data_IF_493812745988
#
_entry.id   IF_493812745988
#
_cell.length_a   1.000
_cell.length_b   1.000
_cell.length_c   1.000
_cell.angle_alpha   90.00
_cell.angle_beta   90.00
_cell.angle_gamma   90.00
#
_symmetry.space_group_name_H-M   'P 1'
#
loop_
_entity.id
_entity.type
_entity.pdbx_description
1 polymer ?
#
# COMPACT_ATOMS: atom_id res chain seq x y z
N UNK A 1 -28.34 -15.74 -31.93
CA UNK A 1 -29.04 -14.89 -31.05
C UNK A 1 -28.68 -14.12 -30.73
N UNK A 2 -29.38 -12.76 -31.07
CA UNK A 2 -28.64 -11.06 -31.03
C UNK A 2 -28.94 -10.61 -30.05
N UNK A 3 -28.63 -10.31 -29.00
CA UNK A 3 -29.61 -9.77 -27.60
C UNK A 3 -29.03 -8.00 -27.58
N UNK A 4 -29.67 -7.11 -28.14
CA UNK A 4 -29.71 -5.84 -28.13
C UNK A 4 -30.18 -5.30 -26.66
N UNK A 5 -29.12 -4.84 -26.00
CA UNK A 5 -29.06 -4.19 -24.54
C UNK A 5 -28.96 -2.97 -24.80
N UNK A 6 -30.23 -2.02 -25.10
CA UNK A 6 -30.27 -0.46 -24.98
C UNK A 6 -30.96 -0.01 -23.40
N UNK A 7 -29.45 0.87 -23.01
CA UNK A 7 -29.36 1.01 -21.94
C UNK A 7 -29.20 2.31 -21.90
N UNK A 8 -30.60 3.36 -21.38
CA UNK A 8 -30.64 4.73 -21.73
C UNK A 8 -31.34 5.17 -19.91
N UNK A 9 -30.53 5.50 -19.58
CA UNK A 9 -30.94 6.33 -18.15
C UNK A 9 -29.65 7.64 -17.92
N UNK A 10 -30.44 9.05 -18.75
CA UNK A 10 -30.19 10.35 -18.60
C UNK A 10 -29.42 11.08 -16.98
N UNK A 11 -28.18 11.82 -16.88
CA UNK A 11 -27.25 12.26 -16.24
C UNK A 11 -28.17 13.58 -16.20
N UNK A 12 -28.47 14.41 -14.97
CA UNK A 12 -28.81 15.59 -14.50
C UNK A 12 -27.24 15.98 -14.28
N UNK A 13 -27.28 17.30 -15.11
CA UNK A 13 -26.06 18.33 -15.01
C UNK A 13 -26.28 19.09 -13.36
N UNK A 14 -25.52 18.70 -12.04
CA UNK A 14 -25.80 20.06 -11.02
C UNK A 14 -24.58 20.75 -11.47
N UNK A 15 -24.61 22.42 -11.88
CA UNK A 15 -23.62 23.07 -12.01
C UNK A 15 -22.43 23.26 -10.83
N UNK A 16 -21.83 23.95 -11.28
CA UNK A 16 -20.09 24.30 -10.43
C UNK A 16 -20.59 25.77 -9.96
N UNK A 17 -19.88 26.12 -8.49
CA UNK A 17 -19.92 27.38 -8.20
C UNK A 17 -18.76 27.46 -7.69
N UNK A 18 -17.61 28.24 -8.13
CA UNK A 18 -16.05 28.69 -7.89
C UNK A 18 -15.81 29.93 -6.96
N UNK A 19 -14.34 29.91 -5.95
CA UNK A 19 -14.57 30.92 -5.46
C UNK A 19 -14.41 30.62 -3.43
N UNK A 20 -13.23 30.73 -2.94
CA UNK A 20 -12.24 31.73 -2.74
C UNK A 20 -11.04 31.42 -1.69
N UNK A 21 -9.99 31.72 -2.26
CA UNK A 21 -8.76 31.57 -1.73
C UNK A 21 -8.56 31.80 -0.02
N UNK A 22 -8.15 31.54 0.78
CA UNK A 22 -6.67 31.52 1.85
C UNK A 22 -6.09 30.46 2.49
N UNK A 23 -4.72 30.25 2.41
CA UNK A 23 -3.91 30.01 3.65
C UNK A 23 -3.25 31.34 4.40
N UNK A 24 -2.54 31.18 5.54
CA UNK A 24 -1.73 30.14 5.75
C UNK A 24 -1.66 29.25 7.37
N UNK A 25 -0.91 28.65 7.53
CA UNK A 25 0.34 28.67 8.53
C UNK A 25 0.01 27.50 9.93
N UNK A 26 0.28 26.32 10.04
CA UNK A 26 0.76 25.51 11.05
C UNK A 26 0.16 25.97 12.73
N UNK A 27 -0.09 24.72 13.71
CA UNK A 27 0.49 24.69 14.96
C UNK A 27 0.27 23.11 15.19
N UNK A 28 1.27 22.83 15.61
CA UNK A 28 0.79 21.02 16.13
C UNK A 28 0.60 21.25 17.23
N UNK A 29 -1.01 20.38 17.50
CA UNK A 29 -1.06 20.40 18.58
C UNK A 29 -1.27 18.62 19.48
N UNK A 30 -0.14 18.73 19.87
CA UNK A 30 0.08 17.21 20.70
C UNK A 30 -1.07 16.90 21.36
N UNK A 31 -1.40 15.48 21.32
CA UNK A 31 -2.16 14.94 22.32
C UNK A 31 -2.25 14.38 23.69
N UNK A 32 -2.91 15.81 24.42
CA UNK A 32 -2.60 15.42 26.05
C UNK A 32 -2.92 14.56 26.61
N UNK A 33 -2.31 13.71 27.55
CA UNK A 33 -2.61 12.69 28.12
C UNK A 33 -2.87 12.74 29.12
N UNK A 34 -4.02 11.85 29.39
CA UNK A 34 -5.58 10.75 30.38
C UNK A 34 -4.76 10.84 31.38
N UNK A 35 -3.59 10.94 32.15
CA UNK A 35 -2.98 10.66 33.03
C UNK A 35 -2.90 11.08 34.46
N UNK A 36 -3.50 12.41 34.08
CA UNK A 36 -3.68 13.79 34.67
C UNK A 36 -5.15 13.57 35.91
N UNK A 37 -5.89 12.68 35.69
CA UNK A 37 -7.23 12.78 36.23
C UNK A 37 -7.55 11.42 37.11
N UNK A 38 -5.97 10.62 37.08
CA UNK A 38 -6.01 9.29 37.97
C UNK A 38 -5.44 9.91 39.51
N UNK A 39 -4.57 11.11 39.39
CA UNK A 39 -3.48 11.45 40.30
C UNK A 39 -4.12 11.84 41.56
N UNK A 40 -5.67 12.28 41.38
CA UNK A 40 -6.20 12.89 41.95
C UNK A 40 -7.44 12.20 43.32
N UNK A 41 -7.21 11.08 42.81
CA UNK A 41 -8.27 9.56 43.45
C UNK A 41 -7.23 9.28 44.91
N UNK A 42 -5.71 9.19 44.58
CA UNK A 42 -5.03 8.56 45.70
C UNK A 42 -4.18 9.17 47.02
N UNK A 43 -5.25 11.18 47.22
CA UNK A 43 -4.71 11.34 47.83
C UNK A 43 -5.70 11.62 49.78
N UNK A 44 -6.72 11.16 49.61
CA UNK A 44 -7.74 10.63 50.62
C UNK A 44 -7.51 9.89 51.56
N UNK A 45 -6.60 8.71 51.68
CA UNK A 45 -5.96 7.87 51.99
C UNK A 45 -5.70 8.12 53.59
N UNK A 46 -6.39 8.05 54.87
CA UNK A 46 -5.66 8.28 55.72
C UNK A 46 -6.13 9.73 56.50
N UNK A 47 -7.10 10.04 57.25
CA UNK A 47 -7.14 9.24 58.87
C UNK A 47 -9.04 8.90 58.93
N UNK A 48 -9.43 7.97 58.40
CA UNK A 48 -10.65 7.84 58.94
C UNK A 48 -11.00 6.13 59.89
N UNK A 49 -9.75 5.92 60.16
CA UNK A 49 -10.36 4.68 60.54
C UNK A 49 -9.87 4.80 62.58
N UNK A 50 -9.68 5.53 63.11
CA UNK A 50 -9.26 6.27 64.37
C UNK A 50 -10.42 6.93 64.74
N UNK A 51 -11.27 7.51 63.71
CA UNK A 51 -12.87 8.37 64.29
C UNK A 51 -13.64 7.64 64.29
N UNK A 52 -13.59 6.47 63.55
CA UNK A 52 -15.14 5.30 63.65
C UNK A 52 -14.79 4.53 64.47
N UNK A 53 -13.89 4.18 65.42
CA UNK A 53 -13.57 3.40 66.31
C UNK A 53 -14.36 4.25 67.53
N UNK A 54 -13.88 5.42 67.80
CA UNK A 54 -14.36 6.46 68.53
C UNK A 54 -16.00 7.07 68.65
N UNK A 55 -16.47 6.84 67.42
CA UNK A 55 -18.11 6.96 67.52
C UNK A 55 -19.28 5.56 67.61
N UNK A 56 -18.17 4.56 67.28
CA UNK A 56 -19.08 3.22 67.74
C UNK A 56 -19.07 2.79 69.21
N UNK A 57 -17.90 3.60 69.84
CA UNK A 57 -17.54 3.57 71.20
C UNK A 57 -18.54 4.21 71.83
N UNK A 58 -18.93 5.27 71.23
CA UNK A 58 -20.23 6.51 71.52
C UNK A 58 -21.27 5.99 71.50
N UNK A 59 -21.51 5.82 70.06
CA UNK A 59 -22.91 4.88 69.85
C UNK A 59 -23.33 3.44 71.09
N UNK A 60 -22.28 2.69 71.17
CA UNK A 60 -22.45 1.77 72.18
C UNK A 60 -22.81 2.34 73.53
N UNK A 61 -22.15 3.37 73.54
CA UNK A 61 -22.73 3.86 75.35
C UNK A 61 -23.92 4.82 75.15
N UNK A 62 -24.50 5.35 74.15
CA UNK A 62 -25.95 5.53 73.72
C UNK A 62 -26.81 4.24 74.11
N UNK A 63 -26.94 3.51 73.24
CA UNK A 63 -27.41 2.16 73.15
C UNK A 63 -27.95 1.34 74.94
N UNK A 64 -26.44 1.57 75.71
CA UNK A 64 -26.45 1.07 76.70
C UNK A 64 -27.30 1.53 77.72
N UNK A 65 -27.53 3.34 77.32
CA UNK A 65 -28.25 4.27 78.35
C UNK A 65 -29.48 3.82 78.46
N UNK A 66 -30.38 2.97 77.49
CA UNK A 66 -31.45 2.57 77.55
C UNK A 66 -32.22 1.33 78.21
N UNK A 67 -30.59 0.65 78.32
CA UNK A 67 -30.67 -0.97 79.46
C UNK A 67 -30.63 -0.47 81.05
N UNK A 68 -31.33 -1.41 82.10
CA UNK A 68 -31.07 -1.48 82.87
C UNK A 68 -30.10 -1.17 83.85
N UNK A 69 -28.91 -1.78 83.52
CA UNK A 69 -27.52 -1.85 83.74
C UNK A 69 -26.86 -1.40 82.57
N UNK A 70 -26.75 -0.11 82.88
CA UNK A 70 -25.80 0.45 81.58
C UNK A 70 -24.34 0.06 81.67
N UNK A 71 -23.50 0.08 82.20
CA UNK A 71 -21.98 0.04 82.35
C UNK A 71 -21.84 -2.01 81.97
N UNK A 72 -22.73 -2.72 82.23
CA UNK A 72 -22.47 -3.96 81.90
C UNK A 72 -23.03 -4.16 80.16
N UNK A 73 -24.11 -3.43 79.99
CA UNK A 73 -24.47 -3.69 78.65
C UNK A 73 -23.45 -3.02 77.45
N UNK A 74 -23.02 -1.55 77.73
CA UNK A 74 -21.74 -1.32 77.14
C UNK A 74 -20.69 -2.27 77.31
N UNK A 75 -19.84 -3.17 77.70
CA UNK A 75 -19.17 -3.91 78.00
C UNK A 75 -19.31 -4.89 77.37
N UNK A 76 -20.61 -5.62 76.95
CA UNK A 76 -20.65 -6.91 76.36
C UNK A 76 -21.48 -6.53 74.29
N UNK A 77 -22.05 -5.56 74.66
CA UNK A 77 -21.78 -5.18 72.89
C UNK A 77 -20.90 -4.71 72.59
N UNK A 78 -19.45 -3.99 73.32
CA UNK A 78 -18.41 -4.01 72.47
C UNK A 78 -17.55 -5.03 72.60
N UNK A 79 -17.75 -5.97 73.43
CA UNK A 79 -16.66 -7.21 73.07
C UNK A 79 -17.38 -8.15 71.86
N UNK A 80 -18.82 -8.25 71.61
CA UNK A 80 -19.50 -8.87 70.42
C UNK A 80 -19.05 -7.83 69.10
N UNK A 81 -18.66 -6.61 68.85
CA UNK A 81 -18.25 -6.07 67.93
C UNK A 81 -16.96 -6.07 67.69
N UNK A 82 -16.07 -6.52 69.00
CA UNK A 82 -14.72 -6.72 68.53
C UNK A 82 -14.95 -8.29 68.07
N UNK A 83 -15.95 -9.32 68.30
CA UNK A 83 -15.33 -10.29 67.75
C UNK A 83 -16.14 -10.33 66.58
N UNK A 84 -17.33 -10.06 66.37
CA UNK A 84 -17.30 -9.99 64.72
C UNK A 84 -16.35 -8.90 63.73
N UNK A 85 -15.89 -7.99 64.05
CA UNK A 85 -14.62 -7.41 63.76
C UNK A 85 -13.91 -8.66 63.17
N UNK A 86 -12.97 -9.43 64.05
CA UNK A 86 -11.95 -10.44 63.95
C UNK A 86 -12.64 -11.25 62.94
N UNK A 87 -13.70 -11.60 62.77
CA UNK A 87 -14.28 -13.01 62.05
C UNK A 87 -14.35 -12.12 60.45
N UNK A 88 -15.15 -11.03 60.51
CA UNK A 88 -14.88 -10.32 59.26
C UNK A 88 -13.45 -10.03 58.59
N UNK A 89 -12.33 -9.61 59.43
CA UNK A 89 -10.77 -9.51 58.86
C UNK A 89 -10.45 -10.83 58.80
N UNK A 90 -10.14 -12.26 59.26
CA UNK A 90 -10.36 -13.10 58.69
C UNK A 90 -11.11 -13.95 57.90
N UNK A 91 -12.04 -13.60 57.46
CA UNK A 91 -12.82 -13.80 56.34
C UNK A 91 -12.26 -13.16 55.13
N UNK A 92 -11.83 -11.99 55.41
CA UNK A 92 -11.30 -10.87 54.07
C UNK A 92 -9.97 -11.19 53.85
N UNK A 93 -9.25 -11.81 54.39
CA UNK A 93 -7.66 -12.06 54.19
C UNK A 93 -7.46 -13.77 54.12
N UNK A 94 -8.82 -14.34 54.06
CA UNK A 94 -8.75 -15.74 53.71
C UNK A 94 -9.10 -16.52 52.52
N UNK A 95 -9.73 -15.53 51.68
CA UNK A 95 -10.09 -16.50 50.05
C UNK A 95 -9.74 -15.03 49.00
N UNK A 96 -8.53 -14.40 49.05
CA UNK A 96 -8.30 -13.90 47.95
C UNK A 96 -6.77 -14.40 46.68
N UNK A 97 -7.03 -15.97 47.01
CA UNK A 97 -6.11 -16.70 46.05
C UNK A 97 -6.40 -17.92 44.96
N UNK A 98 -7.66 -17.69 44.41
CA UNK A 98 -8.15 -19.04 43.15
C UNK A 98 -8.93 -18.55 42.29
N UNK A 99 -8.96 -17.10 41.83
CA UNK A 99 -9.13 -16.59 40.61
C UNK A 99 -9.10 -14.88 40.08
N UNK A 100 -7.39 -14.44 40.39
CA UNK A 100 -6.81 -13.41 39.90
C UNK A 100 -6.73 -14.30 38.35
N UNK A 101 -7.20 -13.62 37.34
CA UNK A 101 -6.82 -13.53 36.20
C UNK A 101 -5.83 -13.03 35.68
N UNK A 102 -4.76 -14.06 35.93
CA UNK A 102 -3.57 -13.61 35.32
C UNK A 102 -3.65 -12.72 33.65
N UNK A 103 -3.26 -11.93 33.60
CA UNK A 103 -3.48 -11.18 32.14
C UNK A 103 -1.83 -12.21 31.74
N UNK A 104 -1.91 -13.39 31.15
CA UNK A 104 -0.49 -13.81 30.87
C UNK A 104 -0.31 -13.68 29.17
N UNK A 105 0.73 -13.24 28.62
CA UNK A 105 0.84 -13.10 27.00
C UNK A 105 0.57 -14.26 26.43
N UNK A 106 -0.01 -14.47 25.49
CA UNK A 106 -0.22 -15.87 24.76
C UNK A 106 1.29 -16.34 24.52
N UNK A 107 2.05 -14.93 24.45
CA UNK A 107 3.12 -15.40 22.81
C UNK A 107 4.52 -15.58 24.14
N UNK A 108 4.14 -15.24 25.73
CA UNK A 108 5.23 -15.77 26.40
C UNK A 108 5.23 -16.56 27.15
N UNK A 109 4.45 -18.01 26.62
CA UNK A 109 4.64 -19.16 27.24
C UNK A 109 5.85 -20.20 26.34
N UNK A 110 6.31 -21.41 27.12
CA UNK A 110 7.50 -22.04 26.14
C UNK A 110 6.72 -22.55 24.88
N UNK A 111 7.49 -21.86 23.79
CA UNK A 111 7.42 -23.19 22.32
C UNK A 111 8.14 -23.91 22.50
N UNK A 112 7.32 -24.79 20.77
CA UNK A 112 8.45 -25.80 20.50
C UNK A 112 9.69 -25.60 20.34
N UNK A 113 10.56 -25.67 20.43
CA UNK A 113 12.08 -25.49 20.28
C UNK A 113 12.56 -26.19 19.13
N UNK A 114 11.65 -26.73 18.13
CA UNK A 114 11.87 -27.34 16.67
C UNK A 114 13.20 -26.87 15.77
N UNK A 115 12.58 -25.13 15.47
CA UNK A 115 13.44 -24.35 14.60
C UNK A 115 14.37 -23.60 15.50
N UNK A 116 15.50 -23.56 15.12
CA UNK A 116 16.23 -22.55 15.11
C UNK A 116 16.09 -20.87 14.51
N UNK A 117 16.02 -20.13 15.26
CA UNK A 117 15.84 -19.03 14.64
C UNK A 117 17.25 -18.62 13.31
N UNK A 118 17.25 -19.66 11.67
CA UNK A 118 17.82 -19.01 10.87
C UNK A 118 17.36 -16.90 10.49
N UNK A 119 18.75 -17.00 10.61
CA UNK A 119 19.19 -15.63 9.58
C UNK A 119 18.88 -15.54 8.14
N UNK A 120 18.90 -16.97 7.55
CA UNK A 120 19.39 -17.40 6.07
C UNK A 120 18.08 -16.90 5.59
N UNK A 121 18.28 -15.98 5.06
CA UNK A 121 16.76 -15.55 3.61
C UNK A 121 18.13 -16.12 2.47
N UNK A 122 17.10 -17.59 2.14
CA UNK A 122 18.44 -18.35 0.81
C UNK A 122 18.30 -17.42 -0.17
N UNK A 123 19.61 -17.74 -0.99
CA UNK A 123 19.30 -16.25 -2.29
C UNK A 123 18.54 -17.55 -3.13
N UNK A 124 17.71 -16.18 -3.78
CA UNK A 124 16.83 -16.17 -4.62
C UNK A 124 17.53 -16.88 -5.90
N UNK A 125 17.44 -18.39 -6.44
CA UNK A 125 17.71 -18.83 -7.53
C UNK A 125 16.59 -18.00 -8.11
N UNK A 126 17.20 -17.65 -9.85
CA UNK A 126 16.30 -17.01 -11.08
C UNK A 126 15.71 -18.31 -12.02
N UNK A 127 15.31 -19.27 -11.02
CA UNK A 127 14.20 -19.93 -11.62
C UNK A 127 12.84 -19.50 -11.86
N UNK A 128 12.41 -20.09 -12.82
CA UNK A 128 11.06 -19.91 -13.29
C UNK A 128 10.01 -20.23 -12.18
N UNK A 129 8.88 -19.42 -11.99
CA UNK A 129 7.97 -19.86 -10.63
C UNK A 129 7.19 -20.82 -11.54
N UNK A 130 6.95 -22.13 -10.52
CA UNK A 130 6.49 -23.41 -10.58
C UNK A 130 5.23 -22.67 -10.95
N UNK A 131 4.17 -23.84 -11.73
CA UNK A 131 2.62 -23.68 -11.59
C UNK A 131 2.11 -23.56 -10.37
N UNK A 132 2.66 -23.99 -9.44
CA UNK A 132 1.94 -23.99 -8.45
C UNK A 132 1.83 -22.81 -7.38
N UNK A 133 3.59 -22.58 -8.11
CA UNK A 133 3.56 -20.70 -7.04
C UNK A 133 2.62 -20.09 -7.64
N UNK A 134 1.79 -19.76 -9.17
CA UNK A 134 1.61 -19.17 -10.19
C UNK A 134 -0.05 -19.27 -9.17
N UNK A 135 -0.67 -20.36 -9.60
CA UNK A 135 -1.83 -20.24 -8.68
C UNK A 135 -2.03 -20.35 -7.17
N UNK A 136 -0.96 -20.61 -6.25
CA UNK A 136 -0.81 -20.16 -5.15
C UNK A 136 -1.07 -18.27 -4.49
N UNK A 137 -0.33 -17.63 -5.89
CA UNK A 137 -0.50 -16.46 -6.32
C UNK A 137 -1.89 -15.76 -6.29
N UNK A 138 -2.61 -16.51 -7.47
CA UNK A 138 -3.64 -16.62 -7.91
C UNK A 138 -4.49 -16.67 -6.89
N UNK A 139 -4.89 -17.59 -5.98
CA UNK A 139 -5.30 -18.13 -4.83
C UNK A 139 -5.43 -16.65 -3.69
N UNK A 140 -3.87 -16.19 -3.61
CA UNK A 140 -3.71 -14.97 -2.93
C UNK A 140 -4.61 -14.00 -3.42
N UNK A 141 -4.22 -12.96 -4.37
CA UNK A 141 -4.97 -12.27 -4.95
C UNK A 141 -6.70 -12.38 -4.81
N UNK A 142 -7.47 -13.51 -4.87
CA UNK A 142 -8.55 -13.33 -4.84
C UNK A 142 -9.05 -13.34 -3.32
N UNK A 143 -8.25 -13.73 -2.52
CA UNK A 143 -8.40 -13.18 -0.98
C UNK A 143 -8.44 -11.54 -0.78
N UNK A 144 -7.48 -11.01 -1.42
CA UNK A 144 -7.18 -9.87 -1.21
C UNK A 144 -7.94 -8.71 -2.33
N UNK A 145 -8.63 -9.10 -3.52
CA UNK A 145 -9.27 -8.57 -4.40
C UNK A 145 -10.97 -8.69 -3.89
N UNK A 146 -11.85 -7.85 -3.15
CA UNK A 146 -12.25 -7.21 -2.67
C UNK A 146 -13.26 -6.30 -3.68
N UNK A 147 -14.23 -6.12 -3.43
CA UNK A 147 -15.23 -4.84 -4.78
C UNK A 147 -14.54 -3.80 -4.13
N UNK A 148 -14.37 -2.65 -4.86
CA UNK A 148 -14.01 -1.51 -4.94
C UNK A 148 -14.69 -0.91 -3.94
N UNK A 149 -14.10 -0.68 -2.87
CA UNK A 149 -15.22 0.58 -1.88
C UNK A 149 -14.63 1.80 -1.71
N UNK A 150 -14.10 2.37 -3.16
CA UNK A 150 -14.37 3.78 -4.39
C UNK A 150 -13.95 4.06 -4.99
N UNK A 151 -14.53 4.75 -5.66
CA UNK A 151 -14.36 5.05 -7.16
C UNK A 151 -12.84 5.39 -8.23
N UNK A 152 -11.85 6.53 -6.90
CA UNK A 152 -10.26 5.76 -6.97
C UNK A 152 -9.90 4.35 -7.16
N UNK A 153 -10.31 3.09 -6.50
CA UNK A 153 -9.86 1.80 -6.14
C UNK A 153 -10.51 1.46 -7.76
N UNK A 154 -11.37 1.44 -8.17
CA UNK A 154 -12.01 1.30 -9.48
C UNK A 154 -11.01 1.59 -10.58
N UNK A 155 -10.62 3.31 -10.85
CA UNK A 155 -9.77 3.90 -11.58
C UNK A 155 -8.56 3.52 -11.38
N UNK A 156 -7.79 3.26 -10.29
CA UNK A 156 -6.33 2.40 -10.06
C UNK A 156 -6.38 1.22 -10.97
N UNK A 157 -7.53 0.26 -10.15
CA UNK A 157 -7.65 -1.39 -11.30
C UNK A 157 -8.00 -1.39 -12.54
N UNK A 158 -8.57 -0.27 -13.24
CA UNK A 158 -8.21 -0.21 -14.75
C UNK A 158 -7.11 0.54 -14.93
N UNK A 159 -6.02 1.00 -14.48
CA UNK A 159 -5.28 1.41 -14.77
C UNK A 159 -4.10 0.75 -15.05
N UNK A 160 -4.08 -0.30 -13.54
CA UNK A 160 -3.42 -1.12 -13.88
C UNK A 160 -3.34 -2.62 -15.01
N UNK A 161 -4.41 -2.33 -15.32
CA UNK A 161 -5.31 -3.66 -16.31
C UNK A 161 -5.23 -2.97 -17.90
N UNK A 162 -4.22 -1.34 -17.59
CA UNK A 162 -4.03 -0.82 -18.92
C UNK A 162 -5.60 -0.46 -19.75
N UNK A 163 -6.60 -0.22 -19.24
CA UNK A 163 -7.90 0.60 -19.77
C UNK A 163 -8.07 1.53 -19.44
N UNK A 164 -7.31 2.14 -18.70
CA UNK A 164 -7.23 4.10 -18.68
C UNK A 164 -5.99 4.36 -19.13
N UNK A 165 -6.20 5.63 -19.35
CA UNK A 165 -4.33 6.19 -19.32
C UNK A 165 -4.11 6.34 -18.67
N UNK A 166 -2.52 6.27 -18.39
CA UNK A 166 -1.56 6.31 -17.70
C UNK A 166 -0.97 7.95 -17.32
N UNK A 167 -1.66 8.75 -16.42
CA UNK A 167 -1.06 10.09 -16.12
C UNK A 167 -0.01 10.07 -15.58
N UNK A 168 0.86 11.42 -16.39
CA UNK A 168 0.65 12.38 -17.08
C UNK A 168 0.50 12.01 -18.41
N UNK A 169 -0.46 12.11 -19.50
CA UNK A 169 -0.85 11.66 -20.87
C UNK A 169 0.36 12.05 -21.72
N UNK A 170 1.03 10.93 -21.88
CA UNK A 170 1.88 10.79 -23.01
C UNK A 170 1.31 10.56 -24.46
N UNK A 171 1.45 11.49 -25.84
CA UNK A 171 1.21 11.07 -26.90
C UNK A 171 1.91 9.86 -27.65
N UNK A 172 2.91 9.75 -27.06
CA UNK A 172 3.87 8.80 -27.38
C UNK A 172 3.72 7.21 -26.47
N UNK A 173 2.68 7.30 -25.70
CA UNK A 173 2.72 6.17 -25.65
C UNK A 173 2.48 5.35 -26.08
N UNK A 174 2.78 3.65 -26.26
CA UNK A 174 3.08 2.43 -26.78
C UNK A 174 3.94 2.47 -28.27
N UNK A 175 4.52 3.39 -28.56
CA UNK A 175 6.21 3.66 -29.21
C UNK A 175 7.16 3.29 -28.99
N UNK A 176 6.68 2.68 -27.97
CA UNK A 176 8.22 1.56 -26.89
C UNK A 176 9.44 1.48 -27.75
N UNK A 177 8.94 1.08 -28.76
CA UNK A 177 10.54 0.37 -30.03
C UNK A 177 11.37 1.60 -30.05
N UNK A 178 10.74 2.58 -30.84
CA UNK A 178 11.60 3.76 -31.69
C UNK A 178 11.31 4.67 -30.83
N UNK A 179 10.63 4.53 -29.01
CA UNK A 179 11.59 5.30 -28.45
C UNK A 179 13.38 5.19 -27.50
N UNK A 180 13.03 4.05 -27.77
CA UNK A 180 14.26 3.63 -27.51
C UNK A 180 15.72 3.77 -28.53
N UNK A 181 15.41 3.94 -30.31
CA UNK A 181 16.18 4.60 -30.57
C UNK A 181 16.41 5.82 -31.09
N UNK A 182 17.62 6.41 -30.87
CA UNK A 182 17.98 7.63 -30.87
C UNK A 182 17.85 8.37 -32.20
N UNK A 183 17.52 9.65 -32.04
CA UNK A 183 17.73 10.54 -33.76
C UNK A 183 18.49 10.12 -34.37
N UNK A 184 19.75 10.17 -34.49
CA UNK A 184 20.66 9.82 -35.70
C UNK A 184 20.61 8.57 -36.54
N UNK A 185 20.20 7.67 -36.03
CA UNK A 185 19.90 6.26 -36.48
C UNK A 185 18.55 6.77 -37.51
N UNK A 186 17.70 7.67 -37.79
CA UNK A 186 16.41 8.41 -37.90
C UNK A 186 16.68 8.90 -39.22
N UNK A 187 18.00 9.77 -39.25
CA UNK A 187 18.86 11.13 -39.89
C UNK A 187 19.76 10.42 -40.79
N UNK A 188 20.95 9.65 -40.32
CA UNK A 188 21.94 8.98 -40.95
C UNK A 188 21.77 7.71 -41.35
N UNK A 189 21.52 8.22 -42.36
CA UNK A 189 21.00 6.38 -43.33
C UNK A 189 21.97 6.48 -44.31
N UNK A 190 23.20 7.22 -44.44
CA UNK A 190 24.12 7.21 -45.13
C UNK A 190 25.44 6.09 -45.08
N UNK A 191 25.28 6.01 -43.64
CA UNK A 191 26.62 4.47 -43.52
C UNK A 191 25.72 2.78 -44.29
N UNK A 192 24.18 3.10 -44.48
CA UNK A 192 24.14 1.75 -44.99
C UNK A 192 23.92 1.91 -46.55
N UNK A 193 24.27 3.29 -47.11
CA UNK A 193 24.50 3.26 -48.70
C UNK A 193 26.34 2.86 -48.51
N UNK A 194 26.98 2.62 -47.68
CA UNK A 194 28.83 2.68 -47.75
C UNK A 194 28.36 1.12 -48.12
N UNK A 195 27.60 -0.12 -47.94
CA UNK A 195 27.50 -1.40 -47.98
C UNK A 195 26.29 -1.76 -49.25
N UNK A 196 27.04 -1.68 -50.34
CA UNK A 196 26.77 -2.28 -51.85
C UNK A 196 26.01 -1.40 -52.74
N UNK A 197 26.75 -0.15 -52.32
CA UNK A 197 26.63 0.91 -53.48
C UNK A 197 27.88 1.34 -54.43
N UNK A 198 27.73 1.97 -55.31
CA UNK A 198 28.91 2.23 -55.79
C UNK A 198 29.55 4.12 -55.36
N UNK A 199 30.50 4.37 -55.07
CA UNK A 199 30.79 5.60 -54.54
C UNK A 199 30.58 6.88 -55.65
N UNK A 200 30.51 6.71 -56.71
CA UNK A 200 30.03 7.35 -57.82
C UNK A 200 28.79 7.20 -58.66
N UNK A 201 28.14 7.82 -59.00
CA UNK A 201 27.42 7.55 -60.55
C UNK A 201 25.95 8.20 -60.09
N UNK A 202 25.05 7.70 -61.57
CA UNK A 202 23.53 8.19 -61.24
C UNK A 202 22.73 7.61 -60.15
N UNK A 203 23.26 5.96 -60.02
CA UNK A 203 22.43 5.33 -58.50
C UNK A 203 22.95 5.99 -57.43
N UNK A 204 24.33 5.99 -56.69
CA UNK A 204 24.33 7.02 -55.68
C UNK A 204 23.33 8.24 -55.69
N UNK A 205 23.34 9.42 -56.79
CA UNK A 205 22.92 10.54 -56.74
C UNK A 205 21.21 9.80 -56.85
N UNK A 206 20.45 9.01 -56.64
CA UNK A 206 19.44 8.65 -56.75
C UNK A 206 18.85 7.69 -55.73
N UNK A 207 20.04 6.80 -54.79
CA UNK A 207 19.99 6.69 -52.96
C UNK A 207 20.51 7.79 -52.47
N UNK A 208 20.92 8.74 -53.01
CA UNK A 208 21.03 9.99 -51.89
C UNK A 208 19.54 10.71 -51.78
N UNK A 209 18.90 10.75 -52.87
CA UNK A 209 17.51 11.04 -52.47
C UNK A 209 16.46 10.52 -52.09
N UNK A 210 16.74 9.21 -51.98
CA UNK A 210 15.40 8.35 -51.90
C UNK A 210 16.51 8.08 -49.87
N UNK A 211 17.57 8.60 -49.70
CA UNK A 211 17.75 8.66 -48.43
C UNK A 211 17.43 9.84 -47.73
N UNK A 212 17.31 10.85 -48.43
CA UNK A 212 16.88 12.53 -48.10
C UNK A 212 15.40 12.27 -47.89
N UNK A 213 14.66 11.54 -48.45
CA UNK A 213 13.39 10.91 -48.19
C UNK A 213 12.66 10.78 -46.97
N UNK A 214 13.84 9.24 -46.72
CA UNK A 214 13.50 8.43 -45.50
C UNK A 214 13.91 9.61 -44.12
N UNK A 215 14.66 10.18 -44.41
CA UNK A 215 15.35 10.86 -43.16
C UNK A 215 14.23 11.70 -42.79
N UNK A 216 13.31 13.05 -44.11
CA UNK A 216 12.27 13.51 -43.27
C UNK A 216 11.08 12.94 -43.31
N UNK A 217 10.74 11.29 -43.07
CA UNK A 217 9.60 10.85 -42.99
C UNK A 217 9.71 10.35 -41.55
N UNK A 218 8.57 10.92 -40.76
CA UNK A 218 8.36 10.74 -39.11
C UNK A 218 7.70 9.44 -38.91
N UNK A 219 6.92 8.75 -40.09
CA UNK A 219 6.04 7.91 -39.51
C UNK A 219 6.22 5.94 -39.98
N UNK A 220 7.50 6.39 -40.33
CA UNK A 220 7.96 4.70 -40.64
C UNK A 220 9.40 4.53 -39.49
N UNK A 221 9.51 3.42 -39.07
CA UNK A 221 10.34 2.87 -38.31
C UNK A 221 11.91 2.63 -38.79
N UNK A 222 12.53 2.58 -38.11
CA UNK A 222 14.56 2.94 -38.67
C UNK A 222 14.07 1.24 -39.62
N UNK A 223 13.89 0.58 -38.66
CA UNK A 223 13.85 -1.20 -39.62
C UNK A 223 13.25 -0.98 -41.01
N UNK A 224 11.59 -0.06 -40.95
CA UNK A 224 10.98 -0.20 -42.22
C UNK A 224 12.14 0.70 -43.73
N UNK A 225 12.85 1.71 -42.71
CA UNK A 225 13.96 2.54 -43.49
C UNK A 225 14.78 1.35 -43.81
N UNK A 226 15.75 0.84 -43.22
CA UNK A 226 16.72 -0.63 -43.54
C UNK A 226 16.21 -1.03 -44.71
N UNK A 227 14.76 -1.48 -44.32
CA UNK A 227 14.38 -2.59 -45.02
C UNK A 227 14.14 -2.33 -46.67
N UNK A 228 14.13 -0.88 -46.79
CA UNK A 228 13.78 -0.13 -48.34
C UNK A 228 14.71 0.20 -48.93
N UNK A 229 16.45 0.29 -48.14
CA UNK A 229 17.50 0.52 -48.87
C UNK A 229 17.58 -1.12 -49.10
N UNK A 230 17.76 -2.05 -48.25
CA UNK A 230 18.11 -3.48 -48.70
C UNK A 230 17.62 -3.81 -50.39
N UNK A 231 15.72 -3.62 -50.24
CA UNK A 231 15.17 -3.89 -51.17
C UNK A 231 15.77 -3.04 -52.37
N UNK A 232 16.38 -1.88 -52.32
CA UNK A 232 16.86 -1.24 -53.44
C UNK A 232 18.12 -2.36 -53.82
N UNK A 233 18.94 -2.24 -52.76
CA UNK A 233 20.19 -3.39 -53.19
C UNK A 233 19.96 -4.60 -53.47
N UNK A 234 18.51 -5.57 -53.19
CA UNK A 234 18.65 -6.52 -54.45
C UNK A 234 18.45 -6.73 -55.49
N UNK A 235 17.53 -5.22 -55.83
CA UNK A 235 16.88 -5.30 -57.08
C UNK A 235 18.06 -4.86 -58.40
N UNK A 236 18.86 -3.60 -57.80
CA UNK A 236 19.94 -3.56 -58.59
C UNK A 236 20.92 -4.25 -58.90
N UNK A 237 21.09 -5.60 -57.72
CA UNK A 237 21.98 -6.81 -58.53
C UNK A 237 20.98 -7.64 -59.07
N UNK A 238 19.31 -7.66 -59.31
CA UNK A 238 18.57 -7.95 -60.41
C UNK A 238 18.72 -7.55 -61.33
N UNK A 239 18.91 -6.61 -61.41
CA UNK A 239 19.00 -5.39 -63.00
C UNK A 239 20.55 -4.92 -63.13
N UNK A 240 21.42 -6.03 -62.77
CA UNK A 240 22.72 -5.36 -63.55
C UNK A 240 22.89 -5.30 -64.93
N UNK A 241 22.54 -6.75 -65.21
CA UNK A 241 22.17 -7.11 -66.95
C UNK A 241 21.86 -5.52 -67.64
N UNK A 242 20.71 -4.74 -67.04
CA UNK A 242 20.33 -3.28 -68.17
C UNK A 242 20.74 -2.58 -68.06
N UNK A 243 21.78 -2.35 -66.59
CA UNK A 243 22.48 -1.14 -66.22
C UNK A 243 24.18 -1.21 -67.07
N UNK A 244 24.48 -2.81 -67.61
CA UNK A 244 25.33 -2.65 -68.48
C UNK A 244 25.40 -2.54 -70.08
N UNK A 245 24.06 -2.55 -70.01
CA UNK A 245 23.63 -2.03 -71.58
C UNK A 245 23.55 -0.80 -71.32
N UNK A 246 22.83 0.13 -70.43
CA UNK A 246 22.86 1.47 -70.62
C UNK A 246 24.17 1.99 -70.20
N UNK A 247 25.27 1.22 -69.35
CA UNK A 247 26.82 2.10 -69.63
C UNK A 247 27.39 2.23 -70.85
N UNK A 248 27.04 1.31 -71.85
CA UNK A 248 27.40 0.71 -73.01
C UNK A 248 27.14 1.86 -73.90
N UNK A 249 25.98 2.24 -73.68
CA UNK A 249 25.13 3.86 -74.12
C UNK A 249 25.87 5.16 -74.30
N UNK A 250 26.37 4.81 -72.68
CA UNK A 250 26.70 6.14 -72.56
C UNK A 250 28.49 6.56 -72.73
N UNK A 251 29.25 5.70 -73.03
CA UNK A 251 30.65 5.66 -73.39
C UNK A 251 30.75 5.40 -75.43
#
# INVERSE_FOLDING_TARGET
MKVEVTNKKKLNNLKTKKALVSTPKARTASLESTVSMFEKATVISSPQSEILALELVAAASAAASTLPNPSQAQSELLQQLRQHETITETQKNGDGNNIRSVQRNLFTSKRLNIFSASEVTGELTDERPTLWDIDFVNQLSTVTNQMPRNGFEEMIQWTQQGKLWQYPIDNEAGLEEEASVPFHEHIFLEKHLQEGFPRQGPVRHFMELVVAGLSKNPHLTVQQKKDHIFWFRDYFCQKEEILKEDDVYLN
#
